data_IF_752592064292
#
_entry.id   IF_752592064292
#
_cell.length_a   1.000
_cell.length_b   1.000
_cell.length_c   1.000
_cell.angle_alpha   90.00
_cell.angle_beta   90.00
_cell.angle_gamma   90.00
#
_symmetry.space_group_name_H-M   'P 1'
#
loop_
_entity.id
_entity.type
_entity.pdbx_description
1 polymer ?
#
# COMPACT_ATOMS: atom_id res chain seq x y z
N UNK A 1 -7.97 18.83 -0.38
CA UNK A 1 -8.10 17.23 -0.55
C UNK A 1 -9.07 17.32 -0.81
N UNK A 2 -9.46 16.76 -2.07
CA UNK A 2 -10.86 15.82 -2.26
C UNK A 2 -11.44 14.83 -1.22
N UNK A 3 -12.83 14.42 -1.01
CA UNK A 3 -13.16 13.72 0.08
C UNK A 3 -13.30 12.42 -0.61
N UNK A 4 -12.24 11.89 -0.18
CA UNK A 4 -12.36 10.16 -0.38
C UNK A 4 -13.60 9.83 -0.07
N UNK A 5 -15.13 9.18 -1.04
CA UNK A 5 -15.65 8.16 -0.88
C UNK A 5 -15.66 7.10 -0.09
N UNK A 6 -16.48 6.50 0.90
CA UNK A 6 -16.38 5.22 1.58
C UNK A 6 -16.59 4.00 0.34
N UNK A 7 -16.79 4.58 -0.83
CA UNK A 7 -17.57 3.95 -2.18
C UNK A 7 -16.05 3.32 -2.66
N UNK A 8 -14.86 4.58 -2.86
CA UNK A 8 -13.87 4.23 -3.26
C UNK A 8 -12.68 3.80 -2.41
N UNK A 9 -12.74 3.81 -1.06
CA UNK A 9 -12.29 3.13 0.08
C UNK A 9 -12.29 1.58 0.01
N UNK A 10 -14.01 1.49 -0.34
CA UNK A 10 -13.92 0.20 -0.54
C UNK A 10 -13.75 -1.11 -1.83
N UNK A 11 -13.66 -0.42 -2.85
CA UNK A 11 -13.02 -0.81 -3.96
C UNK A 11 -11.71 -0.94 -4.00
N UNK A 12 -11.25 0.23 -3.04
CA UNK A 12 -9.28 0.11 -3.25
C UNK A 12 -9.41 -1.15 -2.35
N UNK A 13 -9.63 -1.25 -1.31
CA UNK A 13 -9.57 -2.52 -0.52
C UNK A 13 -9.89 -3.90 -0.60
N UNK A 14 -11.06 -3.71 -1.82
CA UNK A 14 -11.50 -5.08 -2.52
C UNK A 14 -10.05 -5.56 -3.34
N UNK A 15 -10.20 -4.11 -4.28
CA UNK A 15 -8.46 -4.81 -5.23
C UNK A 15 -7.30 -5.10 -4.79
N UNK A 16 -6.67 -4.32 -3.22
CA UNK A 16 -5.86 -4.61 -2.84
C UNK A 16 -5.73 -6.25 -2.03
N UNK A 17 -7.19 -7.08 -2.06
CA UNK A 17 -6.83 -7.84 -1.09
C UNK A 17 -7.32 -9.32 -2.63
N UNK A 18 -7.41 -8.82 -3.40
CA UNK A 18 -7.34 -9.62 -5.16
C UNK A 18 -6.05 -9.50 -5.37
N UNK A 19 -5.38 -8.53 -5.56
CA UNK A 19 -3.95 -8.39 -5.98
C UNK A 19 -2.99 -9.19 -4.90
N UNK A 20 -3.56 -9.03 -3.39
CA UNK A 20 -2.90 -10.49 -2.36
C UNK A 20 -2.95 -11.52 -3.08
N UNK A 21 -4.12 -11.63 -3.16
CA UNK A 21 -4.85 -13.06 -3.97
C UNK A 21 -4.14 -13.82 -4.83
N UNK A 22 -4.40 -12.86 -6.26
CA UNK A 22 -3.10 -13.30 -7.25
C UNK A 22 -1.42 -13.49 -7.04
N UNK A 23 -1.36 -12.62 -6.23
CA UNK A 23 0.24 -12.40 -6.26
C UNK A 23 0.55 -13.58 -5.56
N UNK A 24 -0.23 -14.55 -5.03
CA UNK A 24 0.15 -15.64 -3.62
C UNK A 24 -0.36 -16.52 -4.89
N UNK A 25 -1.01 -16.56 -6.18
CA UNK A 25 -1.35 -17.51 -6.66
C UNK A 25 -0.56 -18.94 -7.19
N UNK A 26 0.67 -18.62 -7.21
CA UNK A 26 1.97 -19.81 -7.07
C UNK A 26 2.72 -19.94 -5.86
N UNK A 27 3.06 -21.58 -5.65
CA UNK A 27 3.71 -21.66 -5.17
C UNK A 27 5.01 -21.59 -4.27
N UNK A 28 5.78 -20.97 -5.73
CA UNK A 28 6.77 -20.43 -5.03
C UNK A 28 6.53 -18.82 -4.86
N UNK A 29 5.40 -18.31 -5.34
CA UNK A 29 5.56 -17.00 -4.71
C UNK A 29 5.14 -17.14 -3.56
N UNK A 30 4.19 -17.86 -3.26
CA UNK A 30 3.76 -18.51 -1.75
C UNK A 30 5.15 -18.54 -0.77
N UNK A 31 5.95 -19.42 -1.22
CA UNK A 31 6.71 -19.72 -0.20
C UNK A 31 8.03 -18.28 0.16
N UNK A 32 8.50 -18.09 -0.99
CA UNK A 32 8.93 -16.66 -1.29
C UNK A 32 8.18 -15.48 0.11
N UNK A 33 6.72 -15.23 0.03
CA UNK A 33 6.26 -14.46 0.80
C UNK A 33 6.40 -14.90 2.24
N UNK A 34 5.89 -16.16 2.30
CA UNK A 34 6.33 -16.76 3.96
C UNK A 34 7.45 -16.42 4.03
N UNK A 35 8.91 -16.76 3.65
CA UNK A 35 10.42 -16.14 3.70
C UNK A 35 10.54 -15.25 4.57
N UNK A 36 10.20 -13.96 3.73
CA UNK A 36 10.27 -12.95 3.71
C UNK A 36 9.51 -12.33 4.50
N UNK A 37 8.22 -12.58 5.20
CA UNK A 37 7.69 -12.58 6.17
C UNK A 37 8.67 -12.56 7.55
N UNK A 38 8.72 -14.06 7.15
CA UNK A 38 9.58 -14.85 8.51
C UNK A 38 10.91 -14.18 9.21
N UNK A 39 11.24 -13.91 8.27
CA UNK A 39 12.98 -13.02 8.03
C UNK A 39 12.72 -11.76 9.30
N UNK A 40 11.67 -11.08 7.71
CA UNK A 40 11.53 -9.31 8.46
C UNK A 40 10.81 -9.01 9.41
N UNK A 41 9.96 -9.80 9.86
CA UNK A 41 8.96 -9.55 10.67
C UNK A 41 8.80 -10.35 12.10
N UNK A 42 9.41 -11.78 11.58
CA UNK A 42 9.51 -12.72 12.78
C UNK A 42 8.10 -13.47 12.85
N UNK A 43 7.16 -13.33 12.07
CA UNK A 43 6.05 -13.89 11.77
C UNK A 43 5.26 -14.76 10.64
N UNK A 44 4.55 -15.89 10.96
CA UNK A 44 4.19 -16.57 10.22
C UNK A 44 3.75 -15.80 9.01
N UNK A 45 3.10 -16.03 7.89
CA UNK A 45 2.80 -15.43 6.67
C UNK A 45 1.11 -16.11 7.51
N UNK A 46 0.23 -15.35 7.45
CA UNK A 46 -0.86 -15.38 7.29
C UNK A 46 -2.14 -14.75 6.24
N UNK A 47 -2.32 -15.13 5.20
CA UNK A 47 -3.38 -14.41 4.28
C UNK A 47 -4.82 -14.27 4.95
N UNK A 48 -5.03 -14.83 5.78
CA UNK A 48 -6.36 -14.23 6.44
C UNK A 48 -6.22 -13.23 7.29
N UNK A 49 -5.19 -12.93 8.02
CA UNK A 49 -4.98 -12.11 8.97
C UNK A 49 -4.68 -10.85 8.50
N UNK A 50 -3.73 -10.74 6.85
CA UNK A 50 -3.95 -9.98 6.20
C UNK A 50 -4.92 -9.39 5.04
N UNK A 51 -6.14 -10.33 4.88
CA UNK A 51 -7.43 -9.60 4.69
C UNK A 51 -8.32 -9.28 5.57
N UNK A 52 -7.88 -9.73 6.82
CA UNK A 52 -8.83 -8.78 7.58
C UNK A 52 -8.37 -7.60 8.29
N UNK A 53 -6.97 -7.80 8.14
CA UNK A 53 -6.55 -5.87 8.35
C UNK A 53 -6.68 -5.51 7.35
N UNK A 54 -6.72 -5.83 6.53
CA UNK A 54 -7.32 -4.35 5.30
C UNK A 54 -8.65 -4.17 5.08
N UNK A 55 -9.16 -5.30 5.67
CA UNK A 55 -10.91 -5.24 5.55
C UNK A 55 -11.58 -3.85 7.08
N UNK A 56 -10.99 -3.99 8.01
CA UNK A 56 -10.27 -3.31 8.83
C UNK A 56 -10.16 -1.89 8.68
N UNK A 57 -9.33 -1.19 7.90
CA UNK A 57 -8.98 -0.07 7.23
C UNK A 57 -9.84 1.00 7.64
N UNK A 58 -9.97 1.67 8.23
CA UNK A 58 -11.07 3.18 7.94
C UNK A 58 -10.83 4.30 7.34
N UNK A 59 -11.34 5.08 7.15
CA UNK A 59 -10.89 6.68 5.88
C UNK A 59 -9.92 7.17 6.97
N UNK A 60 -10.42 7.09 8.43
CA UNK A 60 -9.58 7.86 9.40
C UNK A 60 -7.76 7.54 9.75
N UNK A 61 -8.00 6.01 9.28
CA UNK A 61 -6.57 5.56 8.88
C UNK A 61 -5.81 6.33 7.45
N UNK A 62 -6.19 6.00 6.59
CA UNK A 62 -6.03 6.33 5.28
C UNK A 62 -5.76 8.21 5.04
N UNK A 63 -6.45 8.98 5.81
CA UNK A 63 -6.59 10.33 5.87
C UNK A 63 -5.57 10.53 7.09
N UNK A 64 -5.21 9.52 8.21
CA UNK A 64 -4.16 10.17 9.14
C UNK A 64 -2.86 10.13 8.22
N UNK A 65 -2.56 8.41 7.67
CA UNK A 65 -1.54 8.15 6.91
C UNK A 65 -1.16 9.52 6.16
N UNK A 66 -2.27 9.63 4.94
CA UNK A 66 -2.05 10.51 4.10
C UNK A 66 -1.52 12.09 4.35
N UNK A 67 -1.66 12.31 5.63
CA UNK A 67 -1.60 13.81 6.15
C UNK A 67 -0.29 13.56 6.69
N UNK A 68 0.63 12.40 7.34
CA UNK A 68 1.89 11.96 7.33
C UNK A 68 2.51 12.13 6.36
N UNK A 69 2.15 11.54 5.45
CA UNK A 69 2.57 10.98 4.19
C UNK A 69 3.31 12.98 3.26
N UNK A 70 2.19 13.74 3.66
CA UNK A 70 1.83 15.16 2.30
C UNK A 70 2.94 16.01 3.21
N UNK A 71 3.94 15.70 4.94
CA UNK A 71 4.74 16.69 5.16
C UNK A 71 5.52 15.83 5.29
N UNK A 72 6.14 15.00 5.10
CA UNK A 72 7.48 14.39 4.66
C UNK A 72 7.89 14.88 3.23
N UNK A 73 9.39 14.76 3.50
CA UNK A 73 10.22 15.65 2.21
C UNK A 73 9.60 14.64 0.83
N UNK A 74 9.12 15.50 -0.03
CA UNK A 74 9.65 14.77 -1.44
C UNK A 74 10.70 14.29 -2.25
N UNK A 75 10.87 13.09 -2.37
CA UNK A 75 12.25 12.69 -3.07
C UNK A 75 11.70 12.36 -4.63
N UNK A 76 12.10 13.69 -5.45
CA UNK A 76 11.60 13.47 -7.00
C UNK A 76 13.04 13.21 -7.86
N UNK A 77 12.66 11.84 -8.88
CA UNK A 77 13.75 11.46 -9.96
C UNK A 77 13.00 11.26 -11.52
N UNK A 78 13.90 11.91 -11.99
CA UNK A 78 13.26 12.16 -13.20
C UNK A 78 14.55 11.91 -14.22
N UNK A 79 14.12 11.40 -15.50
CA UNK A 79 14.99 10.94 -16.27
C UNK A 79 14.63 11.97 -17.35
N UNK A 80 14.95 12.28 -18.76
CA UNK A 80 14.47 13.22 -19.65
C UNK A 80 14.69 14.43 -19.66
N UNK A 81 14.17 15.29 -20.70
CA UNK A 81 14.36 16.80 -20.83
C UNK A 81 12.70 17.21 -20.07
N UNK A 82 12.85 18.56 -19.70
CA UNK A 82 11.48 19.31 -18.91
C UNK A 82 10.70 18.48 -17.75
N UNK A 83 11.72 17.95 -17.03
CA UNK A 83 11.01 17.96 -15.61
C UNK A 83 11.18 19.49 -14.68
N UNK A 84 10.23 19.56 -13.87
CA UNK A 84 9.90 20.44 -13.17
C UNK A 84 10.91 20.32 -11.87
N UNK A 85 10.57 21.59 -11.33
CA UNK A 85 11.76 21.32 -10.29
C UNK A 85 11.15 21.06 -9.39
N UNK A 86 11.96 20.32 -8.19
CA UNK A 86 11.15 19.59 -6.73
C UNK A 86 10.59 20.91 -5.85
N UNK A 87 11.17 22.43 -6.39
CA UNK A 87 10.40 23.78 -5.39
C UNK A 87 8.65 24.06 -6.35
N UNK A 88 8.47 23.58 -7.29
CA UNK A 88 7.70 23.80 -8.50
C UNK A 88 6.54 22.35 -8.09
N UNK A 89 6.94 21.46 -7.12
CA UNK A 89 5.78 20.38 -6.73
C UNK A 89 5.66 20.44 -5.31
N UNK A 90 6.73 21.19 -4.49
CA UNK A 90 6.14 21.64 -3.21
C UNK A 90 5.25 22.84 -2.81
#
# INVERSE_FOLDING_TARGET
MTSISDAELNDAKNNLKTSALIALDDECALAYEMGTQLLMTRQKFSIEDYLKQVDSTTLADVKSLGSRMMKSKIALATIGQNAPYLNDIQ
#
